data_IF_094443953788
#
_entry.id   IF_094443953788
#
_cell.length_a   1.000
_cell.length_b   1.000
_cell.length_c   1.000
_cell.angle_alpha   90.00
_cell.angle_beta   90.00
_cell.angle_gamma   90.00
#
_symmetry.space_group_name_H-M   'P 1'
#
loop_
_entity.id
_entity.type
_entity.pdbx_description
1 polymer ?
#
# COMPACT_ATOMS: atom_id res chain seq x y z
N UNK A 1 9.31 -17.66 -47.04
CA UNK A 1 9.34 -15.96 -45.73
C UNK A 1 8.67 -16.91 -45.10
N UNK A 2 9.45 -16.81 -43.84
CA UNK A 2 8.21 -16.32 -42.28
C UNK A 2 8.75 -15.44 -41.64
N UNK A 3 6.91 -14.05 -41.35
CA UNK A 3 6.71 -13.98 -40.45
C UNK A 3 7.62 -12.68 -39.06
N UNK A 4 7.11 -11.84 -39.60
CA UNK A 4 7.97 -10.57 -38.24
C UNK A 4 7.85 -11.14 -37.37
N UNK A 5 8.96 -11.55 -36.25
CA UNK A 5 8.42 -11.75 -34.67
C UNK A 5 7.93 -10.03 -34.23
N UNK A 6 7.36 -10.51 -32.99
CA UNK A 6 7.02 -9.26 -32.50
C UNK A 6 7.89 -8.74 -31.30
N UNK A 7 7.64 -7.19 -31.99
CA UNK A 7 8.31 -6.37 -31.44
C UNK A 7 7.49 -5.85 -30.00
N UNK A 8 8.63 -6.60 -29.03
CA UNK A 8 7.91 -6.07 -27.45
C UNK A 8 7.74 -4.88 -27.64
N UNK A 9 6.55 -4.20 -27.48
CA UNK A 9 6.39 -2.94 -26.83
C UNK A 9 6.81 -2.50 -25.52
N UNK A 10 8.33 -2.72 -24.92
CA UNK A 10 8.57 -2.75 -23.80
C UNK A 10 9.05 -1.05 -23.83
N UNK A 11 8.76 -0.48 -22.32
CA UNK A 11 8.53 0.99 -21.78
C UNK A 11 10.33 1.42 -21.96
N UNK A 12 11.03 1.95 -22.51
CA UNK A 12 12.37 2.91 -22.05
C UNK A 12 12.17 3.35 -20.30
N UNK A 13 13.44 3.22 -20.06
CA UNK A 13 13.38 3.22 -18.61
C UNK A 13 12.84 4.94 -18.21
N UNK A 14 13.25 5.74 -18.51
CA UNK A 14 12.76 7.13 -18.82
C UNK A 14 11.33 7.07 -18.65
N UNK A 15 10.88 6.18 -19.97
CA UNK A 15 9.49 6.58 -20.22
C UNK A 15 8.67 5.73 -18.91
N UNK A 16 8.84 4.56 -18.26
CA UNK A 16 8.56 3.69 -17.14
C UNK A 16 8.49 5.30 -16.03
N UNK A 17 9.67 5.67 -15.56
CA UNK A 17 9.78 6.99 -15.10
C UNK A 17 8.89 7.77 -14.84
N UNK A 18 8.95 8.31 -16.33
CA UNK A 18 7.97 9.53 -16.60
C UNK A 18 6.33 9.16 -16.67
N UNK A 19 6.22 7.99 -16.66
CA UNK A 19 4.56 7.63 -16.38
C UNK A 19 4.22 7.34 -15.25
N UNK A 20 5.55 7.28 -14.18
CA UNK A 20 5.10 6.34 -12.82
C UNK A 20 5.35 5.07 -12.58
N UNK A 21 6.25 4.58 -13.43
CA UNK A 21 5.81 2.53 -13.02
C UNK A 21 7.57 2.50 -12.12
N UNK A 22 7.38 1.46 -11.29
CA UNK A 22 8.57 1.17 -10.65
C UNK A 22 9.28 0.11 -11.55
N UNK A 23 10.31 0.80 -12.32
CA UNK A 23 10.92 -0.49 -13.00
C UNK A 23 12.32 -1.18 -11.78
N UNK A 24 12.69 -2.28 -12.64
CA UNK A 24 13.26 -3.24 -11.67
C UNK A 24 14.83 -2.64 -11.41
N UNK A 25 14.95 -1.15 -12.15
CA UNK A 25 16.27 -0.90 -12.37
C UNK A 25 16.16 0.51 -11.57
N UNK A 26 15.08 0.96 -11.25
CA UNK A 26 14.82 2.11 -10.33
C UNK A 26 14.73 1.63 -9.02
N UNK A 27 14.41 -0.11 -8.90
CA UNK A 27 14.88 -0.63 -7.18
C UNK A 27 16.05 -0.76 -6.56
N UNK A 28 16.67 -1.26 -8.41
CA UNK A 28 17.88 -1.39 -7.81
C UNK A 28 18.93 -0.48 -7.49
N UNK A 29 18.71 1.16 -8.25
CA UNK A 29 19.58 1.86 -7.74
C UNK A 29 18.77 2.45 -6.60
N UNK A 30 18.00 2.11 -5.77
CA UNK A 30 17.22 2.79 -4.23
C UNK A 30 17.90 1.66 -3.51
N UNK A 31 17.97 0.38 -4.07
CA UNK A 31 18.01 -0.78 -2.76
C UNK A 31 19.89 -1.07 -2.95
N UNK A 32 20.78 -0.10 -3.35
CA UNK A 32 21.68 -0.81 -3.83
C UNK A 32 22.23 -2.29 -3.71
N UNK A 33 20.92 -3.05 -4.47
CA UNK A 33 20.78 -4.53 -4.23
C UNK A 33 21.23 -4.92 -5.71
N UNK A 34 21.74 -6.31 -5.63
CA UNK A 34 22.02 -7.15 -6.92
C UNK A 34 20.67 -8.03 -7.79
N UNK A 35 20.01 -8.43 -6.69
CA UNK A 35 18.95 -9.21 -6.57
C UNK A 35 17.54 -8.22 -5.79
N UNK A 36 16.30 -8.75 -6.31
CA UNK A 36 15.31 -8.33 -5.82
C UNK A 36 14.74 -9.13 -4.50
N UNK A 37 14.87 -10.58 -4.76
CA UNK A 37 14.77 -11.65 -3.89
C UNK A 37 15.82 -11.36 -2.13
N UNK A 38 16.50 -10.33 -2.66
CA UNK A 38 17.30 -10.12 -1.35
C UNK A 38 16.84 -8.94 -0.60
N UNK A 39 15.86 -8.03 -1.44
CA UNK A 39 15.68 -6.95 -1.03
C UNK A 39 14.68 -7.08 0.28
N UNK A 40 15.18 -6.26 1.51
CA UNK A 40 14.25 -6.44 2.54
C UNK A 40 13.94 -5.23 3.81
N UNK A 41 14.58 -3.97 2.74
CA UNK A 41 14.30 -2.53 3.22
C UNK A 41 13.58 -2.19 1.61
N UNK A 42 12.91 -1.00 1.39
CA UNK A 42 12.73 -0.08 0.30
C UNK A 42 12.68 0.99 0.56
N UNK A 43 12.73 2.55 0.41
CA UNK A 43 12.56 3.50 0.20
C UNK A 43 12.64 4.65 -1.38
N UNK A 44 11.40 4.49 -1.38
CA UNK A 44 10.42 5.24 -2.55
C UNK A 44 9.52 6.53 -2.77
N UNK A 45 10.41 6.61 -1.48
CA UNK A 45 9.92 8.27 -0.98
C UNK A 45 9.19 9.41 -2.01
N UNK A 46 8.24 10.35 -2.53
CA UNK A 46 8.33 11.18 -3.51
C UNK A 46 8.67 10.61 -5.02
N UNK A 47 8.59 9.84 -5.07
CA UNK A 47 8.91 9.36 -6.73
C UNK A 47 7.60 9.33 -7.65
N UNK A 48 6.75 10.06 -7.74
CA UNK A 48 5.30 10.02 -7.91
C UNK A 48 4.88 8.56 -9.09
N UNK A 49 5.58 7.13 -8.02
CA UNK A 49 4.88 6.65 -8.62
C UNK A 49 3.77 5.76 -8.22
N UNK A 50 2.95 5.19 -9.24
CA UNK A 50 1.51 4.98 -9.84
C UNK A 50 1.63 3.36 -9.39
N UNK A 51 2.38 2.66 -10.15
CA UNK A 51 2.07 1.67 -10.80
C UNK A 51 3.48 0.54 -10.72
N UNK A 52 3.30 -0.30 -9.43
CA UNK A 52 4.02 -0.69 -8.73
C UNK A 52 3.89 -2.88 -8.67
N UNK A 53 3.46 -2.98 -9.57
CA UNK A 53 3.75 -4.90 -9.73
C UNK A 53 4.79 -5.34 -10.22
N UNK A 54 5.82 -4.58 -9.90
CA UNK A 54 7.23 -5.28 -9.82
C UNK A 54 7.39 -5.74 -8.02
N UNK A 55 6.55 -5.00 -7.50
CA UNK A 55 6.66 -5.65 -5.73
C UNK A 55 6.14 -6.97 -5.41
N UNK A 56 5.27 -7.77 -6.57
CA UNK A 56 5.06 -8.84 -6.65
C UNK A 56 6.10 -10.29 -6.95
N UNK A 57 7.20 -9.32 -6.98
CA UNK A 57 8.55 -9.99 -7.12
C UNK A 57 9.81 -10.08 -5.99
N UNK A 58 8.75 -9.83 -4.87
CA UNK A 58 9.64 -9.41 -3.97
C UNK A 58 8.98 -9.94 -2.52
N UNK A 59 9.38 -10.84 -2.28
CA UNK A 59 8.72 -11.66 -0.99
C UNK A 59 9.02 -11.74 0.09
N UNK A 60 10.62 -11.16 0.08
CA UNK A 60 11.63 -11.06 1.34
C UNK A 60 10.91 -9.36 1.55
N UNK A 61 10.67 -8.47 0.92
CA UNK A 61 10.54 -7.65 1.15
C UNK A 61 9.71 -6.73 2.90
N UNK A 62 10.72 -6.64 3.85
CA UNK A 62 9.67 -6.58 5.10
C UNK A 62 9.90 -5.27 5.54
N UNK A 63 9.84 -3.78 4.99
CA UNK A 63 9.93 -2.74 5.32
C UNK A 63 9.89 -2.01 4.01
N UNK A 64 8.73 -1.18 3.66
CA UNK A 64 8.76 -0.53 2.59
C UNK A 64 8.25 1.27 2.66
N UNK A 65 8.85 2.38 2.41
CA UNK A 65 8.75 3.88 2.33
C UNK A 65 7.97 3.93 0.83
N UNK A 66 6.84 4.16 0.58
CA UNK A 66 5.97 4.91 -0.86
C UNK A 66 5.18 6.06 -0.52
N UNK A 67 5.63 6.47 0.68
CA UNK A 67 4.78 7.65 0.99
C UNK A 67 4.91 8.74 -0.36
N UNK A 68 3.97 9.83 -0.01
CA UNK A 68 3.98 10.98 -1.48
C UNK A 68 4.17 10.75 -2.51
N UNK A 69 3.07 9.36 -2.98
CA UNK A 69 3.16 9.01 -4.54
C UNK A 69 1.60 8.82 -4.66
N UNK A 70 1.67 8.64 -5.96
CA UNK A 70 0.22 8.13 -6.69
C UNK A 70 -0.31 7.35 -6.74
N UNK A 71 -0.04 5.98 -6.07
CA UNK A 71 -0.58 4.64 -5.61
C UNK A 71 -2.05 4.97 -5.51
N UNK A 72 -2.98 4.12 -6.07
CA UNK A 72 -4.36 3.59 -6.10
C UNK A 72 -4.44 2.44 -5.45
N UNK A 73 -4.13 1.59 -5.86
CA UNK A 73 -4.04 0.18 -4.87
C UNK A 73 -3.20 0.38 -4.17
N UNK A 74 -3.97 -1.33 -3.22
CA UNK A 74 -2.51 -1.98 -2.71
C UNK A 74 -2.54 -3.00 -3.09
N UNK A 75 -3.15 -3.82 -4.25
CA UNK A 75 -3.23 -4.88 -4.31
C UNK A 75 -1.60 -5.87 -5.17
N UNK A 76 -0.82 -5.12 -5.13
CA UNK A 76 0.47 -5.61 -5.28
C UNK A 76 1.61 -6.01 -3.95
N UNK A 77 1.03 -5.06 -3.20
CA UNK A 77 1.64 -5.37 -2.13
C UNK A 77 0.94 -6.87 -1.29
N UNK A 78 -0.05 -7.33 -1.63
CA UNK A 78 -0.77 -8.91 -1.10
C UNK A 78 0.45 -9.54 -1.44
N UNK A 79 1.65 -9.81 -2.08
CA UNK A 79 2.49 -10.91 -2.73
C UNK A 79 3.55 -10.41 -1.41
N UNK A 80 4.31 -9.57 -0.80
CA UNK A 80 5.28 -9.57 -0.16
C UNK A 80 4.93 -9.94 1.37
N UNK A 81 4.61 -11.27 1.63
CA UNK A 81 4.23 -11.95 2.53
C UNK A 81 5.15 -12.06 3.66
N UNK A 82 6.11 -11.39 3.46
CA UNK A 82 7.10 -10.81 4.74
C UNK A 82 7.14 -8.96 5.34
N UNK A 83 6.17 -8.48 4.75
CA UNK A 83 6.17 -7.37 4.88
C UNK A 83 5.44 -6.78 6.45
N UNK A 84 6.56 -6.77 6.93
CA UNK A 84 6.49 -6.02 8.69
C UNK A 84 5.72 -4.41 8.63
N UNK A 85 6.37 -3.76 7.87
CA UNK A 85 5.89 -1.90 7.70
C UNK A 85 5.42 -1.91 6.74
N UNK A 86 4.79 -1.26 6.79
CA UNK A 86 4.36 -0.43 5.62
C UNK A 86 3.83 1.37 5.16
N UNK A 87 4.40 2.27 4.84
CA UNK A 87 4.30 3.60 4.62
C UNK A 87 3.82 4.08 3.23
N UNK A 88 2.58 4.55 3.03
CA UNK A 88 1.73 4.48 2.02
C UNK A 88 1.13 5.88 2.33
N UNK A 89 1.39 7.05 3.16
CA UNK A 89 1.14 8.53 3.45
C UNK A 89 0.54 9.25 2.30
N UNK A 90 0.08 9.95 2.43
CA UNK A 90 -0.10 11.04 0.65
C UNK A 90 0.02 10.38 -0.72
N UNK A 91 -0.97 9.33 -0.28
CA UNK A 91 -1.08 8.66 -1.57
C UNK A 91 -3.01 9.11 -2.31
N UNK A 92 -3.34 7.99 -3.37
CA UNK A 92 -4.43 8.59 -3.77
C UNK A 92 -5.44 7.07 -3.84
N UNK A 93 -5.25 6.51 -2.51
CA UNK A 93 -6.14 5.40 -2.30
C UNK A 93 -7.70 5.88 -1.96
N UNK A 94 -8.74 5.96 -2.57
CA UNK A 94 -9.96 5.93 -2.36
C UNK A 94 -10.84 5.41 -2.18
N UNK A 95 -10.52 4.24 -2.02
CA UNK A 95 -11.43 3.19 -1.64
C UNK A 95 -10.62 2.72 -0.65
N UNK A 96 -11.70 2.37 0.81
CA UNK A 96 -10.96 1.91 2.02
C UNK A 96 -10.95 0.28 1.41
N UNK A 97 -11.71 -0.44 0.81
CA UNK A 97 -11.70 -1.61 0.52
C UNK A 97 -10.27 -2.41 -0.14
N UNK A 98 -9.71 -1.18 -0.62
CA UNK A 98 -8.38 -1.64 -0.87
C UNK A 98 -7.59 -2.38 0.59
N UNK A 99 -8.06 -2.34 1.52
CA UNK A 99 -7.46 -2.91 2.43
C UNK A 99 -7.14 -4.28 2.86
N UNK A 100 -8.60 -4.99 1.90
CA UNK A 100 -8.44 -6.05 1.97
C UNK A 100 -7.91 -7.30 0.92
N UNK A 101 -6.80 -6.64 0.38
CA UNK A 101 -5.92 -7.48 -0.22
C UNK A 101 -4.39 -7.21 0.77
N UNK A 102 -4.67 -6.64 1.61
CA UNK A 102 -3.31 -6.67 2.95
C UNK A 102 -3.81 -7.39 3.94
N UNK A 103 -5.04 -8.80 3.63
CA UNK A 103 -5.44 -9.52 4.85
C UNK A 103 -4.65 -10.56 5.14
N UNK A 104 -3.95 -11.00 3.83
CA UNK A 104 -3.03 -12.17 4.28
C UNK A 104 -1.14 -11.78 4.41
N UNK A 105 -0.95 -11.02 4.93
CA UNK A 105 0.48 -10.32 5.35
C UNK A 105 -0.11 -10.34 6.73
N UNK A 106 -0.09 -11.58 7.40
CA UNK A 106 0.29 -12.01 8.47
C UNK A 106 1.40 -11.36 9.68
N UNK A 107 2.39 -10.85 8.75
CA UNK A 107 3.53 -10.36 9.71
C UNK A 107 3.20 -8.58 9.90
N UNK A 108 2.67 -8.05 9.10
CA UNK A 108 2.04 -6.55 8.68
C UNK A 108 2.17 -5.99 10.43
N UNK A 109 2.48 -5.24 10.54
CA UNK A 109 2.54 -4.69 12.59
C UNK A 109 2.22 -3.44 11.91
N UNK A 110 2.70 -2.35 11.08
CA UNK A 110 2.34 -1.11 10.99
C UNK A 110 2.58 -0.48 9.85
N UNK A 111 1.08 -0.08 9.83
CA UNK A 111 0.23 0.54 8.69
C UNK A 111 0.41 2.22 8.68
N UNK A 112 0.88 2.71 7.78
CA UNK A 112 0.31 4.90 7.74
C UNK A 112 0.13 4.84 6.11
N UNK A 113 -1.74 5.01 6.19
CA UNK A 113 -2.54 5.08 5.05
C UNK A 113 -3.10 6.76 5.67
N UNK A 114 -2.28 7.72 6.24
CA UNK A 114 -3.04 9.01 6.44
C UNK A 114 -2.77 9.63 5.17
N UNK A 115 -3.16 10.90 4.90
CA UNK A 115 -3.49 11.67 3.75
C UNK A 115 -3.75 10.89 2.50
N UNK A 116 -4.29 9.87 2.54
CA UNK A 116 -5.35 8.79 1.23
C UNK A 116 -6.72 9.64 1.74
N UNK A 117 -7.75 9.94 0.39
CA UNK A 117 -8.54 9.83 0.53
C UNK A 117 -9.59 9.34 1.24
N UNK A 118 -8.89 7.49 1.09
CA UNK A 118 -9.88 6.49 1.97
C UNK A 118 -10.06 7.17 3.70
N UNK A 119 -8.93 7.84 3.87
CA UNK A 119 -9.34 8.24 5.25
C UNK A 119 -10.56 9.17 5.46
N UNK A 120 -10.87 9.59 4.79
CA UNK A 120 -11.67 11.09 5.14
C UNK A 120 -12.96 10.72 4.70
N UNK A 121 -13.45 9.83 3.90
CA UNK A 121 -14.64 9.64 3.16
C UNK A 121 -15.26 8.28 4.06
N UNK A 122 -16.50 8.50 5.05
CA UNK A 122 -17.84 8.02 5.17
C UNK A 122 -19.15 8.77 5.46
N UNK A 123 -19.05 9.89 4.32
CA UNK A 123 -20.41 10.83 4.16
C UNK A 123 -21.64 10.24 3.55
N UNK A 124 -21.93 9.00 2.85
CA UNK A 124 -22.91 8.58 1.94
C UNK A 124 -23.63 7.14 2.29
N UNK A 125 -23.48 6.70 3.43
CA UNK A 125 -24.44 5.50 4.15
C UNK A 125 -25.26 5.82 4.82
N UNK A 126 -25.33 7.78 5.44
CA UNK A 126 -26.80 7.89 5.76
C UNK A 126 -27.76 8.85 5.08
N UNK A 127 -28.19 8.27 3.56
CA UNK A 127 -29.67 8.83 3.49
C UNK A 127 -31.11 8.40 4.27
N UNK A 128 -30.78 7.71 5.65
CA UNK A 128 -31.48 7.40 6.31
C UNK A 128 -31.29 7.91 7.43
N UNK A 129 -31.39 9.15 8.39
CA UNK A 129 -32.04 9.57 9.22
C UNK A 129 -30.89 8.61 10.59
N UNK A 130 -30.07 9.73 11.40
CA UNK A 130 -30.06 9.57 12.72
C UNK A 130 -29.12 9.15 12.95
N UNK A 131 -27.52 8.24 12.41
CA UNK A 131 -26.50 7.67 13.07
C UNK A 131 -24.86 8.50 12.43
N UNK A 132 -24.90 9.36 12.87
CA UNK A 132 -23.41 10.12 12.97
C UNK A 132 -22.61 9.42 13.02
N UNK A 133 -22.19 7.84 12.40
CA UNK A 133 -20.52 7.54 12.44
C UNK A 133 -19.66 8.15 12.09
N UNK A 134 -19.00 8.38 13.33
CA UNK A 134 -17.72 8.72 12.88
C UNK A 134 -16.86 7.99 12.00
N UNK A 135 -16.52 8.98 10.75
CA UNK A 135 -15.75 8.40 10.07
C UNK A 135 -14.51 7.78 9.89
N UNK A 136 -13.91 8.47 11.23
CA UNK A 136 -12.53 7.39 11.87
C UNK A 136 -12.80 6.39 12.30
N UNK A 137 -13.85 5.67 13.04
CA UNK A 137 -14.11 4.73 13.98
C UNK A 137 -14.55 3.49 12.26
N UNK A 138 -15.23 4.26 11.42
CA UNK A 138 -15.71 3.34 10.26
C UNK A 138 -14.28 2.80 9.75
N UNK A 139 -13.28 3.63 9.52
CA UNK A 139 -12.34 3.58 8.56
C UNK A 139 -11.20 2.60 9.86
N UNK A 140 -11.17 3.12 10.87
CA UNK A 140 -10.42 2.26 11.77
C UNK A 140 -10.70 0.81 11.92
N UNK A 141 -11.71 0.54 12.10
CA UNK A 141 -12.63 -0.95 12.13
C UNK A 141 -12.49 -2.03 10.69
N UNK A 142 -12.55 -1.11 9.59
CA UNK A 142 -12.36 -1.56 8.36
C UNK A 142 -10.83 -1.91 8.28
N UNK A 143 -9.97 -1.11 9.00
CA UNK A 143 -8.68 -1.64 8.68
C UNK A 143 -8.37 -2.66 10.04
N UNK A 144 -9.15 -2.80 10.57
CA UNK A 144 -8.74 -3.96 11.72
C UNK A 144 -9.17 -5.11 11.91
N UNK A 145 -10.33 -4.89 11.12
CA UNK A 145 -11.24 -6.26 10.05
C UNK A 145 -10.33 -7.47 9.05
N UNK A 146 -9.58 -6.41 8.59
CA UNK A 146 -8.90 -6.91 7.16
C UNK A 146 -7.21 -7.24 8.00
N UNK A 147 -6.82 -6.41 8.38
CA UNK A 147 -5.30 -6.49 8.58
C UNK A 147 -4.89 -6.83 10.46
N UNK A 148 -5.35 -8.28 10.64
CA UNK A 148 -5.33 -8.51 11.94
C UNK A 148 -4.21 -8.61 12.61
N UNK A 149 -3.18 -8.72 12.58
CA UNK A 149 -1.43 -8.36 12.87
C UNK A 149 -1.34 -6.88 13.01
N UNK A 150 -2.37 -6.02 12.61
CA UNK A 150 -1.64 -4.69 12.85
C UNK A 150 -1.75 -4.45 14.27
N UNK A 151 -0.40 -3.67 14.69
CA UNK A 151 -0.15 -3.05 15.85
C UNK A 151 0.00 -1.58 15.92
N UNK A 152 -0.05 -1.05 14.98
CA UNK A 152 0.08 0.42 15.03
C UNK A 152 -1.07 0.96 13.49
N UNK A 153 -1.68 2.13 13.41
CA UNK A 153 -2.34 2.40 12.43
C UNK A 153 -2.23 3.97 12.38
N UNK A 154 -1.37 4.53 11.45
CA UNK A 154 -1.25 6.00 11.44
C UNK A 154 -0.97 6.93 12.52
N UNK A 155 0.01 6.67 13.04
CA UNK A 155 0.93 7.80 14.26
C UNK A 155 -0.65 7.01 16.02
N UNK A 156 -1.32 6.73 15.34
CA UNK A 156 -2.33 6.88 16.90
C UNK A 156 -1.35 5.15 17.39
N UNK A 157 -1.67 5.45 18.55
CA UNK A 157 -0.57 4.15 19.65
C UNK A 157 -1.31 2.61 19.77
N UNK A 158 -0.69 1.98 20.14
CA UNK A 158 -0.74 0.32 19.89
C UNK A 158 -2.63 -0.17 19.66
N UNK A 159 -2.68 -0.67 18.84
CA UNK A 159 -4.20 -0.51 18.75
C UNK A 159 -4.84 -2.04 19.59
N UNK A 160 -4.04 -2.45 20.16
CA UNK A 160 -4.32 -3.77 21.10
C UNK A 160 -4.34 -3.30 22.39
N UNK A 161 -4.07 -1.65 23.12
CA UNK A 161 -4.77 -1.02 23.82
C UNK A 161 -5.75 -0.69 23.66
N UNK A 162 -6.16 -0.19 22.74
CA UNK A 162 -7.84 0.54 22.06
C UNK A 162 -8.83 0.01 21.96
N UNK A 163 -8.83 -1.66 21.83
CA UNK A 163 -9.72 -2.52 21.60
C UNK A 163 -10.95 -1.78 22.88
N UNK A 164 -10.56 -1.43 23.86
CA UNK A 164 -11.30 -1.18 25.32
C UNK A 164 -12.63 0.04 24.79
N UNK A 165 -12.09 1.10 23.84
CA UNK A 165 -12.82 2.24 23.62
C UNK A 165 -14.20 1.80 22.05
N UNK A 166 -13.97 0.44 21.43
CA UNK A 166 -15.11 0.41 20.84
C UNK A 166 -16.47 -0.37 21.47
N UNK A 167 -16.37 -0.83 23.08
CA UNK A 167 -17.49 -1.15 23.80
C UNK A 167 -17.75 -0.07 24.57
N UNK A 168 -18.57 0.97 24.59
CA UNK A 168 -19.42 1.68 25.78
C UNK A 168 -20.36 2.60 24.53
#
# INVERSE_FOLDING_TARGET
MPVKENTSNHLTDEEEHRNGYLSPNLIMLRSRGENLQFITKLNLWGLKLKYVSTLKSMPNLKIINMSSNCLQSLEPFSHCLNLCELYIRNNHIVNIDEVAHLKYLNMLEKLWLNGNPCCLFFKNYESNENVLYDSSVVYRCTVIRNVQSLIHLDQEGNMKDNLFVIIN
#
